data_IF_098088289128
#
_entry.id   IF_098088289128
#
_cell.length_a   1.000
_cell.length_b   1.000
_cell.length_c   1.000
_cell.angle_alpha   90.00
_cell.angle_beta   90.00
_cell.angle_gamma   90.00
#
_symmetry.space_group_name_H-M   'P 1'
#
loop_
_entity.id
_entity.type
_entity.pdbx_description
1 polymer ?
#
# COMPACT_ATOMS: atom_id res chain seq x y z
N UNK A 1 -8.21 -14.69 -5.91
CA UNK A 1 -7.41 -14.14 -5.25
C UNK A 1 -7.44 -12.44 -5.77
N UNK A 2 -6.48 -11.84 -4.60
CA UNK A 2 -6.40 -10.78 -4.80
C UNK A 2 -4.82 -10.04 -4.83
N UNK A 3 -4.65 -9.21 -6.20
CA UNK A 3 -3.38 -8.59 -6.82
C UNK A 3 -3.79 -7.06 -6.16
N UNK A 4 -2.12 -6.31 -6.10
CA UNK A 4 -2.48 -5.05 -6.01
C UNK A 4 -1.95 -3.92 -6.68
N UNK A 5 -2.49 -3.50 -7.02
CA UNK A 5 -2.10 -2.50 -8.72
C UNK A 5 -1.00 -1.14 -7.75
N UNK A 6 -0.45 -0.86 -8.75
CA UNK A 6 -0.06 0.50 -8.11
C UNK A 6 -0.20 1.11 -9.38
N UNK A 7 -0.84 2.19 -8.65
CA UNK A 7 -0.46 3.87 -9.47
C UNK A 7 0.77 4.32 -9.65
N UNK A 8 1.38 4.91 -9.13
CA UNK A 8 2.86 5.14 -9.44
C UNK A 8 3.82 4.59 -9.99
N UNK A 9 3.67 2.96 -10.27
CA UNK A 9 4.37 2.50 -10.44
C UNK A 9 3.58 1.77 -12.55
N UNK A 10 2.25 1.81 -12.39
CA UNK A 10 1.32 1.81 -13.67
C UNK A 10 1.35 0.14 -13.34
N UNK A 11 1.73 -0.61 -13.00
CA UNK A 11 1.49 -2.37 -12.92
C UNK A 11 1.52 -2.40 -11.59
N UNK A 12 0.73 -3.82 -11.03
CA UNK A 12 0.67 -4.85 -10.59
C UNK A 12 2.62 -5.14 -9.10
N UNK A 13 2.44 -4.58 -7.65
CA UNK A 13 3.23 -5.20 -7.39
C UNK A 13 3.72 -6.76 -7.69
N UNK A 14 5.12 -6.87 -7.74
CA UNK A 14 5.77 -7.92 -7.99
C UNK A 14 6.66 -7.75 -6.82
N UNK A 15 6.96 -9.28 -6.65
CA UNK A 15 7.73 -10.22 -5.79
C UNK A 15 9.67 -9.83 -5.91
N UNK A 16 10.49 -9.97 -5.08
CA UNK A 16 11.69 -9.79 -5.34
C UNK A 16 12.40 -10.80 -6.85
N UNK A 17 11.37 -12.14 -6.80
CA UNK A 17 11.72 -12.92 -7.50
C UNK A 17 11.04 -12.52 -9.16
N UNK A 18 10.27 -11.23 -9.51
CA UNK A 18 9.44 -10.74 -10.46
C UNK A 18 8.36 -11.02 -10.45
N UNK A 19 7.50 -12.54 -9.57
CA UNK A 19 6.27 -13.16 -9.58
C UNK A 19 5.29 -11.78 -9.35
N UNK A 20 4.32 -12.24 -9.98
CA UNK A 20 2.97 -11.16 -9.63
C UNK A 20 2.66 -11.12 -7.88
N UNK A 21 3.03 -10.45 -6.71
CA UNK A 21 2.15 -10.49 -5.58
C UNK A 21 0.60 -10.81 -5.45
N UNK A 22 0.60 -12.20 -4.86
CA UNK A 22 -0.96 -12.31 -4.72
C UNK A 22 -1.63 -12.99 -3.57
N UNK A 23 -2.63 -12.34 -2.85
CA UNK A 23 -2.80 -12.97 -1.73
C UNK A 23 -4.27 -13.51 -1.81
N UNK A 24 -4.70 -14.25 -0.88
CA UNK A 24 -5.57 -15.52 -0.71
C UNK A 24 -6.82 -14.26 0.21
N UNK A 25 -6.18 -13.46 0.67
CA UNK A 25 -7.69 -12.47 1.30
C UNK A 25 -7.01 -10.61 1.65
N UNK A 26 -8.10 -10.14 1.57
CA UNK A 26 -7.76 -8.33 1.38
C UNK A 26 -6.80 -8.31 2.52
N UNK A 27 -7.71 -8.70 3.71
CA UNK A 27 -6.58 -8.22 4.92
C UNK A 27 -4.72 -8.59 4.67
N UNK A 28 -4.51 -10.31 4.09
CA UNK A 28 -3.42 -10.29 4.01
C UNK A 28 -2.69 -9.29 3.20
N UNK A 29 -3.44 -8.84 2.03
CA UNK A 29 -2.77 -7.59 1.05
C UNK A 29 -2.83 -6.42 2.06
N UNK A 30 -3.78 -5.83 2.54
CA UNK A 30 -3.73 -4.81 3.41
C UNK A 30 -2.45 -4.68 4.24
N UNK A 31 -2.09 -5.74 5.03
CA UNK A 31 -0.64 -6.07 6.11
C UNK A 31 0.26 -6.10 5.53
N UNK A 32 0.48 -6.64 3.97
CA UNK A 32 1.24 -5.84 3.39
C UNK A 32 1.65 -4.75 3.15
N UNK A 33 0.75 -4.16 2.41
CA UNK A 33 0.39 -3.18 2.53
C UNK A 33 0.90 -1.78 3.68
N UNK A 34 0.70 -1.87 4.38
CA UNK A 34 1.01 -1.19 5.91
C UNK A 34 2.38 -1.50 6.30
N UNK A 35 2.91 -2.86 6.32
CA UNK A 35 4.25 -3.36 6.49
C UNK A 35 5.49 -2.65 5.57
N UNK A 36 5.16 -2.07 4.55
CA UNK A 36 6.10 -2.19 3.48
C UNK A 36 5.83 -0.50 3.00
N UNK A 37 4.99 0.38 2.76
CA UNK A 37 4.56 1.17 1.79
C UNK A 37 3.70 2.35 2.51
N UNK A 38 3.83 2.17 3.91
CA UNK A 38 2.80 2.94 4.94
C UNK A 38 4.07 4.00 4.99
N UNK A 39 3.95 5.16 5.26
CA UNK A 39 4.32 6.56 5.35
C UNK A 39 3.98 6.59 6.95
N UNK A 40 5.69 7.35 7.37
CA UNK A 40 6.29 7.22 9.04
C UNK A 40 5.23 8.38 9.20
N UNK A 41 4.29 8.23 10.16
CA UNK A 41 3.80 9.22 10.77
C UNK A 41 4.72 10.83 11.35
N UNK A 42 4.11 12.01 10.59
CA UNK A 42 4.86 13.03 10.81
C UNK A 42 4.54 13.48 12.33
N UNK A 43 5.45 13.51 13.01
CA UNK A 43 5.64 13.91 14.58
C UNK A 43 5.23 15.33 14.66
N UNK A 44 4.30 15.87 15.16
CA UNK A 44 3.43 17.19 15.21
C UNK A 44 3.98 18.05 16.18
N UNK A 45 4.53 18.75 15.88
CA UNK A 45 5.67 19.53 17.23
C UNK A 45 4.58 20.60 17.62
N UNK A 46 3.50 20.89 16.82
CA UNK A 46 2.88 22.19 17.15
C UNK A 46 1.03 21.78 17.08
N UNK A 47 0.35 22.22 17.86
CA UNK A 47 -0.95 21.58 18.11
C UNK A 47 -2.00 22.61 17.20
N UNK A 48 -0.99 23.42 16.23
CA UNK A 48 -2.28 24.28 15.45
C UNK A 48 -3.03 23.70 14.37
N UNK A 49 -2.28 23.04 13.18
CA UNK A 49 -3.24 22.16 12.59
C UNK A 49 -2.65 21.15 11.91
N UNK A 50 -3.45 19.94 11.60
CA UNK A 50 -3.37 18.95 11.91
C UNK A 50 -3.43 18.57 9.96
N UNK A 51 -2.63 18.51 9.38
CA UNK A 51 -2.50 17.47 7.76
C UNK A 51 -2.09 16.28 7.97
N UNK A 52 -3.38 15.67 7.61
CA UNK A 52 -3.35 14.02 7.39
C UNK A 52 -2.26 14.14 6.72
N UNK A 53 -1.04 13.64 6.24
CA UNK A 53 -0.40 13.26 5.07
C UNK A 53 -0.98 11.64 4.59
N UNK A 54 -0.84 11.75 3.16
CA UNK A 54 -0.93 10.19 2.46
C UNK A 54 -0.66 9.27 3.45
N UNK A 55 -1.40 8.29 3.82
CA UNK A 55 -1.24 7.26 4.83
C UNK A 55 -0.37 6.19 4.37
N UNK A 56 -0.45 5.78 3.11
CA UNK A 56 0.18 4.93 1.67
C UNK A 56 1.40 5.96 1.09
N UNK A 57 2.50 5.23 0.70
CA UNK A 57 3.76 6.03 -0.25
C UNK A 57 3.04 6.27 -1.54
N UNK A 58 2.02 5.27 -2.37
CA UNK A 58 1.40 5.62 -3.05
C UNK A 58 0.14 5.03 -3.00
N UNK A 59 -0.74 5.63 -4.29
CA UNK A 59 -2.43 5.31 -4.54
C UNK A 59 -2.09 3.70 -5.01
N UNK A 60 -2.72 2.79 -3.93
CA UNK A 60 -2.85 1.38 -4.15
C UNK A 60 -4.14 0.69 -4.43
N UNK A 61 -4.71 0.11 -5.44
CA UNK A 61 -6.13 -0.92 -5.38
C UNK A 61 -6.10 -1.79 -5.44
N UNK A 62 -6.78 -2.88 -4.64
CA UNK A 62 -7.06 -4.03 -4.41
C UNK A 62 -7.88 -4.50 -5.84
N UNK A 63 -7.20 -5.57 -7.04
CA UNK A 63 -7.76 -6.25 -7.71
C UNK A 63 -8.12 -7.36 -7.62
N UNK A 64 -9.48 -8.25 -7.33
CA UNK A 64 -9.90 -9.56 -7.46
C UNK A 64 -9.67 -10.16 -8.58
N UNK A 65 -8.33 -11.11 -8.45
CA UNK A 65 -7.99 -12.28 -9.66
C UNK A 65 -8.76 -13.22 -9.23
N UNK A 66 -9.86 -13.67 -10.33
CA UNK A 66 -10.41 -15.13 -10.35
C UNK A 66 -9.80 -16.34 -10.22
#
# INVERSE_FOLDING_TARGET
MIAIFSFEIGDYLRDEKKNLLVFETQGMASQYLQKWYHKPVPVTRTKRIIQYPNYYQAPFRFHKVC
#
